data_IF_130669473443
#
_entry.id   IF_130669473443
#
_cell.length_a   1.000
_cell.length_b   1.000
_cell.length_c   1.000
_cell.angle_alpha   90.00
_cell.angle_beta   90.00
_cell.angle_gamma   90.00
#
_symmetry.space_group_name_H-M   'P 1'
#
loop_
_entity.id
_entity.type
_entity.pdbx_description
1 polymer ?
#
# COMPACT_ATOMS: atom_id res chain seq x y z
N UNK A 1 -44.99 -5.59 -32.72
CA UNK A 1 -43.98 -5.40 -32.06
C UNK A 1 -43.72 -4.93 -31.26
N UNK A 2 -44.58 -5.40 -29.88
CA UNK A 2 -44.48 -5.50 -28.39
C UNK A 2 -44.73 -6.25 -27.09
N UNK A 3 -44.20 -7.57 -27.96
CA UNK A 3 -43.31 -8.21 -26.97
C UNK A 3 -42.12 -8.21 -26.52
N UNK A 4 -41.32 -7.90 -27.88
CA UNK A 4 -40.01 -7.89 -27.13
C UNK A 4 -39.53 -6.63 -26.39
N UNK A 5 -40.22 -6.10 -26.18
CA UNK A 5 -39.78 -4.85 -25.32
C UNK A 5 -39.80 -5.14 -23.80
N UNK A 6 -40.93 -6.32 -22.92
CA UNK A 6 -40.97 -7.16 -21.86
C UNK A 6 -39.27 -7.66 -21.39
N UNK A 7 -39.15 -8.25 -22.32
CA UNK A 7 -37.93 -9.06 -22.31
C UNK A 7 -36.48 -8.22 -22.01
N UNK A 8 -36.41 -6.96 -22.12
CA UNK A 8 -35.37 -6.05 -22.01
C UNK A 8 -35.52 -5.65 -20.37
N UNK A 9 -36.78 -5.40 -20.06
CA UNK A 9 -37.17 -4.69 -18.69
C UNK A 9 -36.54 -5.65 -17.56
N UNK A 10 -36.35 -7.54 -17.92
CA UNK A 10 -36.64 -8.15 -16.69
C UNK A 10 -34.97 -7.96 -16.52
N UNK A 11 -33.97 -7.74 -17.05
CA UNK A 11 -32.29 -8.00 -17.17
C UNK A 11 -32.20 -6.83 -15.98
N UNK A 12 -32.68 -5.54 -15.98
CA UNK A 12 -31.67 -4.41 -14.96
C UNK A 12 -32.17 -4.77 -13.46
N UNK A 13 -32.86 -5.42 -13.29
CA UNK A 13 -32.77 -6.34 -11.35
C UNK A 13 -31.89 -7.20 -10.99
N UNK A 14 -30.55 -7.28 -12.04
CA UNK A 14 -29.43 -8.00 -11.13
C UNK A 14 -28.70 -6.64 -10.98
N UNK A 15 -29.02 -5.73 -9.82
CA UNK A 15 -28.10 -5.04 -9.09
C UNK A 15 -27.32 -5.93 -8.18
N UNK A 16 -25.99 -5.67 -8.94
CA UNK A 16 -25.00 -6.65 -7.81
C UNK A 16 -24.86 -5.78 -6.90
N UNK A 17 -25.53 -5.67 -5.56
CA UNK A 17 -24.73 -5.09 -4.30
C UNK A 17 -23.60 -5.46 -4.19
N UNK A 18 -22.65 -4.83 -4.76
CA UNK A 18 -21.31 -5.28 -4.33
C UNK A 18 -21.26 -5.38 -3.43
N UNK A 19 -20.60 -6.41 -2.92
CA UNK A 19 -20.22 -6.80 -1.46
C UNK A 19 -19.44 -6.19 -0.58
N UNK A 20 -20.01 -5.89 0.40
CA UNK A 20 -19.85 -4.38 1.26
C UNK A 20 -17.73 -4.85 1.45
N UNK A 21 -16.74 -4.76 1.05
CA UNK A 21 -16.42 -5.36 1.24
C UNK A 21 -15.65 -4.66 2.27
N UNK A 22 -15.05 -5.95 3.82
CA UNK A 22 -14.94 -5.68 4.76
C UNK A 22 -13.34 -4.67 4.55
N UNK A 23 -13.51 -3.59 6.04
CA UNK A 23 -12.36 -2.42 5.62
C UNK A 23 -11.03 -3.46 6.00
N UNK A 24 -10.76 -4.45 6.31
CA UNK A 24 -9.70 -5.12 6.35
C UNK A 24 -9.12 -5.61 5.13
N UNK A 25 -10.19 -6.42 4.14
CA UNK A 25 -9.70 -6.89 2.85
C UNK A 25 -9.36 -5.90 2.00
N UNK A 26 -9.91 -4.66 2.13
CA UNK A 26 -9.63 -3.14 1.26
C UNK A 26 -8.09 -3.18 1.70
N UNK A 27 -8.14 -2.82 2.98
CA UNK A 27 -6.33 -2.68 3.56
C UNK A 27 -5.41 -3.63 3.18
N UNK A 28 -5.83 -5.44 3.29
CA UNK A 28 -4.94 -5.94 2.53
C UNK A 28 -4.57 -5.66 0.49
N UNK A 29 -5.77 -5.64 0.39
CA UNK A 29 -5.42 -5.43 -1.56
C UNK A 29 -4.58 -4.20 -1.54
N UNK A 30 -4.50 -3.41 -0.49
CA UNK A 30 -3.97 -2.06 -1.30
C UNK A 30 -2.61 -2.51 -0.60
N UNK A 31 -2.15 -2.85 0.37
CA UNK A 31 -0.70 -3.47 0.96
C UNK A 31 -0.01 -3.82 0.12
N UNK A 32 -0.57 -5.38 -0.95
CA UNK A 32 -0.56 -6.17 -1.89
C UNK A 32 -0.30 -5.18 -3.17
N UNK A 33 -1.11 -4.13 -3.50
CA UNK A 33 -0.75 -3.42 -4.44
C UNK A 33 0.61 -2.66 -4.62
N UNK A 34 0.86 -1.93 -3.35
CA UNK A 34 1.90 -1.45 -2.75
C UNK A 34 3.50 -1.92 -3.08
N UNK A 35 2.96 -3.15 -2.94
CA UNK A 35 4.47 -4.75 -3.09
C UNK A 35 4.66 -4.42 -4.46
N UNK A 36 3.62 -4.41 -5.33
CA UNK A 36 3.83 -4.35 -6.58
C UNK A 36 4.25 -2.96 -7.33
N UNK A 37 4.17 -1.76 -6.57
CA UNK A 37 4.29 -0.48 -6.59
C UNK A 37 5.81 -0.11 -6.98
N UNK A 38 6.26 -0.85 -5.35
CA UNK A 38 7.38 -0.50 -5.14
C UNK A 38 8.61 -1.62 -6.26
N UNK A 39 7.92 -2.78 -6.65
CA UNK A 39 8.79 -3.66 -7.68
C UNK A 39 8.43 -2.87 -8.80
N UNK A 40 7.77 -2.29 -9.16
CA UNK A 40 7.50 -0.93 -10.83
C UNK A 40 8.61 -0.01 -10.41
N UNK A 41 8.63 0.97 -9.34
CA UNK A 41 9.40 1.75 -9.06
C UNK A 41 11.18 1.42 -9.43
N UNK A 42 11.31 0.55 -8.49
CA UNK A 42 12.67 -0.09 -8.78
C UNK A 42 12.92 0.13 -10.52
N UNK A 43 12.63 -0.34 -11.11
CA UNK A 43 12.74 -0.04 -12.83
C UNK A 43 12.77 1.43 -13.47
N UNK A 44 11.91 1.70 -12.65
CA UNK A 44 12.10 3.84 -13.12
C UNK A 44 13.15 4.64 -12.48
N UNK A 45 13.63 4.11 -11.20
CA UNK A 45 14.37 5.48 -10.35
C UNK A 45 15.54 5.40 -10.92
N UNK A 46 16.29 6.50 -10.53
CA UNK A 46 17.56 7.03 -10.87
C UNK A 46 18.53 6.23 -9.72
N UNK A 47 19.15 5.10 -9.89
CA UNK A 47 20.07 4.36 -8.85
C UNK A 47 21.23 4.57 -9.24
N UNK A 48 21.92 5.58 -10.03
CA UNK A 48 23.02 6.37 -10.28
C UNK A 48 22.91 7.88 -9.34
N UNK A 49 21.54 8.14 -8.89
CA UNK A 49 21.46 9.58 -8.19
C UNK A 49 22.09 8.97 -6.55
N UNK A 50 23.22 9.61 -6.50
CA UNK A 50 24.16 9.73 -5.13
C UNK A 50 22.64 10.77 -3.88
N UNK A 51 21.58 10.74 -4.12
CA UNK A 51 20.39 10.78 -3.27
C UNK A 51 20.00 10.08 -2.07
N UNK A 52 20.49 9.89 -0.75
CA UNK A 52 20.47 9.30 0.04
C UNK A 52 19.09 9.33 0.29
N UNK A 53 18.50 8.22 0.82
CA UNK A 53 16.88 8.39 1.40
C UNK A 53 16.47 7.99 2.78
N UNK A 54 16.22 8.26 3.91
CA UNK A 54 16.07 7.85 4.67
C UNK A 54 14.64 6.88 4.78
N UNK A 55 15.71 5.49 5.35
CA UNK A 55 15.24 4.20 5.10
C UNK A 55 15.00 3.28 6.31
N UNK A 56 13.21 3.37 6.73
CA UNK A 56 13.04 2.83 7.89
C UNK A 56 13.08 1.38 7.82
N UNK A 57 14.46 0.76 8.62
CA UNK A 57 14.59 -0.50 8.73
C UNK A 57 14.61 -1.19 10.26
N UNK A 58 14.54 -2.57 10.59
CA UNK A 58 14.35 -3.37 11.73
C UNK A 58 13.12 -2.20 12.77
N UNK A 59 12.05 -1.79 11.89
CA UNK A 59 10.90 -0.74 12.67
C UNK A 59 10.35 -1.52 13.74
N UNK A 60 10.27 -0.96 14.65
CA UNK A 60 9.57 -1.58 15.61
C UNK A 60 7.83 -2.01 16.04
N UNK A 61 7.80 -3.12 16.56
CA UNK A 61 6.02 -3.31 16.51
C UNK A 61 5.12 -2.41 16.98
N UNK A 62 4.18 -2.09 16.05
CA UNK A 62 2.98 -1.11 15.99
C UNK A 62 3.73 0.43 15.30
N UNK A 63 5.47 0.73 15.01
CA UNK A 63 5.05 1.36 14.40
C UNK A 63 5.38 1.55 12.76
N UNK A 64 4.95 0.51 11.71
CA UNK A 64 4.72 0.32 10.69
C UNK A 64 4.05 1.43 9.67
N UNK A 65 3.10 1.52 10.40
CA UNK A 65 2.14 2.85 9.38
C UNK A 65 3.01 4.18 9.20
N UNK A 66 3.51 4.31 10.87
CA UNK A 66 4.57 5.59 10.80
C UNK A 66 5.74 5.65 9.90
N UNK A 67 6.38 4.53 10.05
CA UNK A 67 7.42 3.96 9.13
C UNK A 67 6.97 4.16 7.70
N UNK A 68 5.89 3.53 6.85
CA UNK A 68 5.48 3.68 5.70
C UNK A 68 5.19 5.13 5.61
N UNK A 69 4.78 6.06 6.30
CA UNK A 69 4.66 7.41 6.19
C UNK A 69 6.13 7.80 6.02
N UNK A 70 6.92 7.34 6.53
CA UNK A 70 8.29 8.18 5.71
C UNK A 70 8.58 7.68 4.20
N UNK A 71 8.17 6.40 3.92
CA UNK A 71 8.73 6.04 3.16
C UNK A 71 7.67 6.92 1.38
N UNK A 72 6.69 7.39 1.97
CA UNK A 72 5.28 7.94 0.94
C UNK A 72 5.93 9.47 0.93
N UNK A 73 6.50 10.05 2.20
CA UNK A 73 7.24 11.64 2.02
C UNK A 73 8.59 11.54 1.34
N UNK A 74 9.68 11.05 0.86
CA UNK A 74 10.32 10.55 0.79
C UNK A 74 10.51 11.00 -0.55
N UNK A 75 12.34 11.91 -1.15
CA UNK A 75 11.92 12.74 -2.30
C UNK A 75 12.68 11.89 -3.11
N UNK A 76 11.89 10.71 -3.76
CA UNK A 76 12.27 9.91 -4.98
C UNK A 76 12.16 10.63 -6.39
N UNK A 77 13.57 10.19 -6.73
CA UNK A 77 13.53 10.39 -8.46
C UNK A 77 13.58 9.60 -9.90
N UNK A 78 13.25 10.36 -10.94
CA UNK A 78 12.69 9.08 -11.95
C UNK A 78 14.43 9.29 -12.75
N UNK A 79 13.82 8.31 -13.11
CA UNK A 79 15.34 7.66 -14.49
C UNK A 79 15.00 9.18 -15.44
N UNK A 80 16.40 9.77 -16.06
CA UNK A 80 16.05 11.08 -17.12
C UNK A 80 15.17 10.23 -18.54
N UNK A 81 14.64 8.79 -18.72
CA UNK A 81 14.05 8.96 -19.80
C UNK A 81 12.58 8.72 -19.92
N UNK A 82 11.87 9.34 -20.87
CA UNK A 82 10.67 10.25 -20.64
C UNK A 82 9.49 9.47 -20.43
N UNK A 83 9.54 8.27 -21.16
CA UNK A 83 8.83 6.83 -20.64
C UNK A 83 8.61 6.38 -19.25
N UNK A 84 9.41 6.14 -18.75
CA UNK A 84 10.16 5.89 -17.48
C UNK A 84 9.92 6.78 -16.76
N UNK A 85 9.77 8.23 -16.98
CA UNK A 85 9.26 9.20 -16.16
C UNK A 85 7.80 9.42 -15.69
N UNK A 86 7.09 9.11 -16.99
CA UNK A 86 5.68 9.38 -16.92
C UNK A 86 5.18 8.24 -16.08
N UNK A 87 5.80 6.75 -16.44
CA UNK A 87 5.38 5.36 -15.14
C UNK A 87 5.57 6.16 -13.73
N UNK A 88 6.43 6.58 -13.69
CA UNK A 88 7.57 6.90 -12.52
C UNK A 88 6.52 7.76 -11.66
N UNK A 89 5.58 9.21 -12.39
CA UNK A 89 4.90 9.74 -11.74
C UNK A 89 3.50 9.20 -11.50
N UNK A 90 3.02 8.08 -12.31
CA UNK A 90 2.07 7.45 -11.59
C UNK A 90 1.93 6.49 -10.41
N UNK A 91 3.40 6.19 -10.63
CA UNK A 91 3.65 4.89 -9.42
C UNK A 91 3.88 5.45 -8.15
N UNK A 92 4.06 6.53 -8.00
CA UNK A 92 4.93 7.33 -7.31
C UNK A 92 3.22 8.31 -6.18
N UNK A 93 2.61 8.71 -7.59
CA UNK A 93 1.48 9.03 -7.07
C UNK A 93 0.50 7.92 -6.39
N UNK A 94 0.35 6.95 -6.90
CA UNK A 94 -0.07 5.71 -6.11
C UNK A 94 0.66 5.35 -5.05
N UNK A 95 1.87 5.14 -4.72
CA UNK A 95 2.17 4.65 -3.56
C UNK A 95 1.90 5.83 -2.06
N UNK A 96 1.79 7.22 -2.77
CA UNK A 96 1.55 8.18 -1.54
C UNK A 96 0.14 8.19 -1.10
N UNK A 97 -0.96 7.77 -2.27
CA UNK A 97 -2.74 7.28 -1.46
C UNK A 97 -2.39 7.18 -0.24
N UNK A 98 -2.72 7.49 1.06
CA UNK A 98 -3.63 7.26 1.97
C UNK A 98 -3.47 5.55 2.20
N UNK A 99 -3.13 4.77 3.37
CA UNK A 99 -3.30 3.68 3.40
C UNK A 99 -4.98 3.75 3.97
N UNK A 100 -5.97 2.37 4.04
CA UNK A 100 -6.97 2.15 4.29
C UNK A 100 -7.21 2.18 5.89
N UNK A 101 -7.32 3.38 6.69
CA UNK A 101 -7.14 3.07 8.56
C UNK A 101 -7.46 1.52 9.37
N UNK A 102 -6.70 1.25 9.74
CA UNK A 102 -6.92 0.03 10.43
C UNK A 102 -7.81 0.82 11.79
N UNK A 103 -8.95 -0.16 12.53
CA UNK A 103 -9.71 0.15 13.51
C UNK A 103 -8.96 0.52 14.69
N UNK A 104 -9.06 1.73 15.44
CA UNK A 104 -7.51 2.28 16.30
C UNK A 104 -7.99 1.52 17.29
N UNK A 105 -6.53 1.15 17.45
CA UNK A 105 -5.69 0.26 18.84
C UNK A 105 -5.79 1.42 19.10
N UNK A 106 -6.14 1.86 20.79
CA UNK A 106 -5.37 2.68 21.76
C UNK A 106 -3.95 2.67 22.39
N UNK A 107 -2.84 2.60 21.68
CA UNK A 107 -1.48 2.34 21.49
C UNK A 107 -1.10 3.83 21.18
N UNK A 108 -0.79 4.99 21.12
CA UNK A 108 0.06 6.13 20.67
C UNK A 108 1.94 5.13 21.44
N UNK A 109 2.27 4.17 20.28
CA UNK A 109 3.39 4.14 20.80
C UNK A 109 4.14 5.36 20.07
N UNK A 110 5.89 5.34 21.24
CA UNK A 110 6.62 7.05 20.49
C UNK A 110 7.46 6.23 19.37
N UNK A 111 6.62 6.31 17.94
CA UNK A 111 7.44 6.07 16.84
C UNK A 111 8.76 6.87 16.58
N UNK A 112 9.94 6.60 16.35
CA UNK A 112 11.48 7.48 15.79
C UNK A 112 10.65 8.30 14.83
N UNK A 113 11.59 9.53 14.26
CA UNK A 113 11.03 10.30 13.74
C UNK A 113 11.95 9.90 11.90
N UNK A 114 11.41 10.22 10.85
CA UNK A 114 11.86 9.46 9.86
C UNK A 114 13.40 10.39 9.41
N UNK A 115 14.24 11.51 10.11
CA UNK A 115 15.79 11.34 10.10
C UNK A 115 16.31 11.23 11.04
N UNK A 116 15.04 10.21 12.19
CA UNK A 116 16.57 9.16 12.68
C UNK A 116 16.89 7.55 12.00
N UNK A 117 16.49 7.46 11.24
CA UNK A 117 16.51 6.33 10.23
C UNK A 117 18.06 6.43 9.34
N UNK A 118 18.53 5.29 8.96
CA UNK A 118 19.82 5.53 8.12
C UNK A 118 19.58 5.88 6.47
N UNK A 119 20.35 6.46 6.35
CA UNK A 119 19.84 7.16 4.97
C UNK A 119 20.91 6.08 3.69
N UNK A 120 20.01 5.49 2.90
CA UNK A 120 20.33 4.78 1.90
C UNK A 120 19.97 5.27 0.32
N UNK A 121 20.44 4.22 -0.85
CA UNK A 121 20.51 4.45 -2.01
C UNK A 121 18.78 4.06 -2.37
N UNK A 122 18.69 4.52 -3.58
CA UNK A 122 17.11 4.46 -3.80
C UNK A 122 16.89 2.91 -4.10
N UNK A 123 17.85 1.85 -4.49
CA UNK A 123 17.32 0.50 -4.56
C UNK A 123 17.31 -0.15 -3.64
N UNK A 124 18.48 0.24 -2.22
CA UNK A 124 17.44 -0.39 -1.00
C UNK A 124 16.95 0.37 -0.15
N UNK A 125 16.49 1.80 -0.44
CA UNK A 125 15.30 2.34 0.23
C UNK A 125 14.31 1.82 -0.52
N UNK A 126 13.72 1.11 -1.75
CA UNK A 126 12.30 0.17 -2.00
C UNK A 126 12.52 -1.51 -1.72
N UNK A 127 13.73 -1.76 -1.83
CA UNK A 127 14.31 -3.15 -1.11
C UNK A 127 13.30 -2.73 0.70
N UNK A 128 13.92 -1.86 1.25
CA UNK A 128 13.57 -2.20 2.92
C UNK A 128 11.21 -1.38 2.15
N UNK A 129 11.37 -1.10 1.82
CA UNK A 129 9.81 -0.80 1.75
C UNK A 129 8.84 -1.92 1.12
N UNK A 130 9.37 -3.03 0.24
CA UNK A 130 8.98 -4.08 -0.27
C UNK A 130 8.95 -4.69 1.62
N UNK A 131 10.26 -5.11 2.07
CA UNK A 131 9.79 -5.94 3.40
C UNK A 131 9.20 -5.28 4.63
N UNK A 132 8.88 -4.01 4.82
CA UNK A 132 7.99 -3.56 5.64
C UNK A 132 6.41 -3.56 4.76
N UNK A 133 6.01 -3.80 3.54
CA UNK A 133 4.87 -3.94 3.31
C UNK A 133 4.58 -5.65 3.78
N UNK A 134 5.41 -6.61 3.25
CA UNK A 134 5.37 -7.90 3.24
C UNK A 134 4.95 -8.24 4.32
N UNK A 135 6.04 -7.20 5.59
CA UNK A 135 5.63 -7.47 7.17
C UNK A 135 4.05 -7.33 7.80
N UNK A 136 3.66 -5.84 6.93
CA UNK A 136 2.16 -6.26 7.66
C UNK A 136 1.40 -6.71 6.95
N UNK A 137 1.71 -7.12 5.49
CA UNK A 137 0.44 -8.41 5.14
C UNK A 137 0.27 -9.35 6.04
N UNK A 138 1.56 -9.98 6.27
CA UNK A 138 1.27 -10.95 7.55
C UNK A 138 0.74 -11.01 8.75
N UNK A 139 1.16 -10.00 9.23
CA UNK A 139 0.42 -9.44 10.53
C UNK A 139 -1.30 -9.34 10.71
N UNK A 140 -1.43 -8.85 9.19
CA UNK A 140 -3.17 -8.37 9.03
C UNK A 140 -3.45 -10.30 9.05
N UNK A 141 -2.81 -10.58 8.16
CA UNK A 141 -3.20 -12.47 7.87
C UNK A 141 -3.32 -12.49 9.50
N UNK A 142 -2.41 -12.77 10.52
CA UNK A 142 -2.26 -13.20 11.62
C UNK A 142 -3.91 -12.31 12.66
N UNK A 143 -3.78 -11.54 12.36
CA UNK A 143 -4.94 -10.94 12.99
C UNK A 143 -6.77 -11.14 12.73
N UNK A 144 -6.48 -11.68 11.16
CA UNK A 144 -7.89 -12.34 10.86
C UNK A 144 -7.88 -13.55 11.31
N UNK A 145 -6.87 -14.67 11.54
CA UNK A 145 -7.16 -15.66 12.61
C UNK A 145 -7.55 -16.07 13.40
N UNK A 146 -7.36 -14.69 14.27
CA UNK A 146 -7.44 -14.33 15.57
C UNK A 146 -8.55 -14.01 16.07
N UNK A 147 -9.50 -13.27 14.88
CA UNK A 147 -10.79 -12.68 15.08
C UNK A 147 -12.01 -13.62 14.59
N UNK A 148 -11.33 -14.33 13.71
CA UNK A 148 -12.73 -15.20 13.31
C UNK A 148 -13.20 -16.34 14.08
N UNK A 149 -11.99 -16.42 15.30
CA UNK A 149 -11.86 -17.35 16.45
C UNK A 149 -12.68 -16.99 17.58
N UNK A 150 -13.02 -15.66 17.54
CA UNK A 150 -13.74 -14.85 18.49
C UNK A 150 -15.35 -14.67 18.29
N UNK A 151 -15.49 -15.00 17.03
CA UNK A 151 -16.78 -14.48 16.86
C UNK A 151 -17.45 -15.65 16.12
N UNK A 152 -17.33 -17.20 16.67
CA UNK A 152 -18.40 -18.38 16.49
C UNK A 152 -18.36 -18.65 18.10
N UNK A 153 -19.11 -17.71 18.71
CA UNK A 153 -20.21 -18.42 20.06
C UNK A 153 -21.31 -17.80 19.82
#
# INVERSE_FOLDING_TARGET
MERTFIYCLVIIFFGTVAPKQNPLNRRQTRLMQLVQIAKQLKTCVNDTDPALLSTPENVEKHCEESALKCFQEAPLKPLNNEEKKMRFDVLIKQLRRKLPQREARKTNPKCPSCDSFKMKPPQEFLNSLQSLLQKMISYDHHSNHHHCHGQCT
#
